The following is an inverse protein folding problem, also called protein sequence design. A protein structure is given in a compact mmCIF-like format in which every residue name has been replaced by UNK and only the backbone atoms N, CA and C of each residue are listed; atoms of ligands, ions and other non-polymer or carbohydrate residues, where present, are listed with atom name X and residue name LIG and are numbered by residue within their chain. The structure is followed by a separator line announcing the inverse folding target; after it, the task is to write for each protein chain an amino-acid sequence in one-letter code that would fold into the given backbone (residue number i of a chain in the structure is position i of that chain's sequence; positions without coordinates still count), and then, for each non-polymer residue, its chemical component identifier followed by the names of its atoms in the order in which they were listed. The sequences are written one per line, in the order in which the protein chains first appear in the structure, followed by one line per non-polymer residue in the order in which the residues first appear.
data_IF_537689473356
#
_entry.id   IF_537689473356
#
_cell.length_a   1.000
_cell.length_b   1.000
_cell.length_c   1.000
_cell.angle_alpha   90.00
_cell.angle_beta   90.00
_cell.angle_gamma   90.00
#
_symmetry.space_group_name_H-M   'P 1'
#
loop_
_entity.id
_entity.type
_entity.pdbx_description
1 polymer ?
2 polymer ?
3 polymer ?
4 polymer ?
5 non-polymer ?
6 water ?
#
# COMPACT_ATOMS: atom_id res chain seq x y z
N UNK A 8 5.34 14.69 15.13
CA UNK A 8 5.25 14.44 13.68
C UNK A 8 3.99 13.69 13.31
N UNK A 9 3.47 12.85 14.20
CA UNK A 9 2.17 12.20 13.96
C UNK A 9 1.10 13.26 13.82
N UNK A 10 1.10 14.21 14.77
CA UNK A 10 0.11 15.27 14.80
C UNK A 10 -0.02 16.14 13.57
N UNK A 11 1.13 16.42 12.94
CA UNK A 11 1.21 17.19 11.71
C UNK A 11 0.53 16.43 10.54
N UNK A 12 0.55 15.09 10.61
CA UNK A 12 -0.16 14.25 9.63
C UNK A 12 -1.69 14.28 9.87
N UNK A 13 -2.16 14.10 11.09
CA UNK A 13 -3.58 14.05 11.26
C UNK A 13 -4.26 15.30 10.73
N UNK A 14 -3.71 16.46 11.10
CA UNK A 14 -4.21 17.76 10.67
C UNK A 14 -4.03 17.95 9.17
N UNK A 15 -2.92 17.47 8.59
CA UNK A 15 -2.68 17.58 7.14
C UNK A 15 -3.74 16.83 6.33
N UNK A 16 -4.07 15.61 6.78
CA UNK A 16 -5.07 14.77 6.13
C UNK A 16 -6.47 15.40 6.25
N UNK A 17 -6.79 15.95 7.41
CA UNK A 17 -8.11 16.48 7.63
C UNK A 17 -8.28 17.76 6.82
N UNK A 18 -7.18 18.35 6.37
CA UNK A 18 -7.24 19.57 5.55
C UNK A 18 -7.63 19.17 4.13
N UNK A 19 -6.90 18.21 3.56
CA UNK A 19 -7.25 17.62 2.25
C UNK A 19 -8.72 17.10 2.20
N UNK A 20 -9.17 16.49 3.28
CA UNK A 20 -10.55 16.01 3.42
C UNK A 20 -11.56 17.15 3.25
N UNK A 21 -11.29 18.25 3.94
CA UNK A 21 -12.08 19.44 3.84
C UNK A 21 -12.05 19.98 2.44
N UNK A 22 -10.87 19.92 1.82
CA UNK A 22 -10.75 20.47 0.49
C UNK A 22 -11.52 19.58 -0.53
N UNK A 23 -11.41 18.26 -0.40
CA UNK A 23 -12.04 17.28 -1.28
C UNK A 23 -13.57 17.33 -1.06
N UNK A 24 -14.01 17.69 0.14
CA UNK A 24 -15.50 17.76 0.36
C UNK A 24 -16.12 18.93 -0.39
N UNK A 25 -15.43 20.08 -0.39
CA UNK A 25 -15.83 21.28 -1.13
C UNK A 25 -15.83 20.93 -2.62
N UNK A 26 -14.73 20.32 -3.09
CA UNK A 26 -14.57 19.89 -4.48
C UNK A 26 -15.68 18.97 -4.99
N UNK A 27 -15.99 17.94 -4.18
CA UNK A 27 -17.11 17.03 -4.45
C UNK A 27 -18.43 17.80 -4.49
N UNK A 28 -18.60 18.80 -3.61
CA UNK A 28 -19.79 19.69 -3.67
C UNK A 28 -19.81 20.45 -4.99
N UNK A 29 -18.64 20.80 -5.55
CA UNK A 29 -18.76 21.61 -6.73
C UNK A 29 -19.17 20.70 -7.89
N UNK A 30 -18.77 19.44 -7.82
CA UNK A 30 -18.95 18.53 -8.90
C UNK A 30 -20.37 17.98 -8.89
N UNK A 31 -21.00 17.89 -7.71
CA UNK A 31 -22.46 17.64 -7.65
C UNK A 31 -23.24 18.80 -8.26
N UNK A 32 -22.73 20.01 -8.08
CA UNK A 32 -23.23 21.20 -8.78
C UNK A 32 -23.02 21.18 -10.29
N UNK A 33 -21.83 20.74 -10.74
CA UNK A 33 -21.51 20.60 -12.16
C UNK A 33 -22.32 19.48 -12.85
N UNK A 34 -22.72 18.47 -12.05
CA UNK A 34 -23.59 17.33 -12.43
C UNK A 34 -25.02 17.79 -12.68
N UNK A 35 -25.42 18.78 -11.87
CA UNK A 35 -26.74 19.40 -12.00
C UNK A 35 -26.85 20.34 -13.21
N UNK A 36 -25.74 20.96 -13.62
CA UNK A 36 -25.73 21.85 -14.78
C UNK A 36 -25.71 21.07 -16.13
N UNK A 37 -25.34 19.78 -16.08
CA UNK A 37 -25.26 18.95 -17.29
C UNK A 37 -26.51 18.08 -17.52
N UNK B 2 4.57 3.38 31.65
CA UNK B 2 4.70 4.62 30.86
C UNK B 2 5.18 4.34 29.44
N UNK B 3 6.08 3.36 29.28
CA UNK B 3 6.48 2.88 27.95
C UNK B 3 5.25 2.32 27.21
N UNK B 4 4.53 1.42 27.89
CA UNK B 4 3.26 0.84 27.42
C UNK B 4 2.18 1.92 27.21
N UNK B 5 2.14 2.85 28.15
CA UNK B 5 1.23 3.99 28.11
C UNK B 5 1.35 4.86 26.83
N UNK B 6 2.59 5.11 26.38
CA UNK B 6 2.82 5.92 25.18
C UNK B 6 2.55 5.12 23.88
N UNK B 7 2.80 3.80 23.92
CA UNK B 7 2.39 2.89 22.86
C UNK B 7 0.83 2.88 22.76
N UNK B 8 0.16 2.83 23.92
CA UNK B 8 -1.31 2.76 23.90
C UNK B 8 -2.01 4.00 23.34
N UNK B 9 -1.59 5.17 23.78
CA UNK B 9 -2.08 6.41 23.21
C UNK B 9 -1.55 6.67 21.80
N UNK B 10 -0.30 6.28 21.50
CA UNK B 10 0.18 6.38 20.11
C UNK B 10 -0.69 5.54 19.18
N UNK B 11 -0.99 4.31 19.60
CA UNK B 11 -1.87 3.38 18.89
C UNK B 11 -3.24 3.99 18.56
N UNK B 12 -3.83 4.69 19.52
CA UNK B 12 -5.15 5.30 19.31
C UNK B 12 -5.13 6.33 18.21
N UNK B 13 -4.07 7.12 18.18
CA UNK B 13 -3.82 8.14 17.18
C UNK B 13 -3.46 7.60 15.80
N UNK B 14 -2.80 6.44 15.78
CA UNK B 14 -2.57 5.73 14.54
C UNK B 14 -3.91 5.36 13.90
N UNK B 15 -4.77 4.72 14.68
CA UNK B 15 -6.10 4.35 14.26
C UNK B 15 -6.94 5.57 13.81
N UNK B 16 -6.85 6.66 14.57
CA UNK B 16 -7.55 7.86 14.17
C UNK B 16 -7.04 8.34 12.80
N UNK B 17 -5.72 8.20 12.56
CA UNK B 17 -5.10 8.68 11.35
C UNK B 17 -5.53 7.81 10.19
N UNK B 18 -5.60 6.49 10.43
CA UNK B 18 -6.06 5.55 9.39
C UNK B 18 -7.51 5.83 8.97
N UNK B 19 -8.39 6.09 9.93
CA UNK B 19 -9.78 6.47 9.63
C UNK B 19 -9.90 7.66 8.69
N UNK B 20 -9.07 8.69 8.91
CA UNK B 20 -9.10 9.92 8.08
C UNK B 20 -8.58 9.66 6.69
N UNK B 21 -7.47 8.92 6.65
CA UNK B 21 -6.84 8.52 5.38
C UNK B 21 -7.83 7.72 4.51
N UNK B 22 -8.57 6.83 5.16
CA UNK B 22 -9.58 5.99 4.54
C UNK B 22 -10.71 6.86 4.01
N UNK B 23 -11.07 7.90 4.76
CA UNK B 23 -12.15 8.82 4.40
C UNK B 23 -11.63 9.61 3.20
N UNK B 24 -10.40 10.07 3.29
CA UNK B 24 -9.75 10.79 2.18
C UNK B 24 -9.71 9.94 0.89
N UNK B 25 -9.31 8.67 1.03
CA UNK B 25 -9.29 7.73 -0.08
C UNK B 25 -10.69 7.56 -0.72
N UNK B 26 -11.71 7.47 0.10
CA UNK B 26 -13.04 7.30 -0.40
C UNK B 26 -13.58 8.49 -1.19
N UNK B 27 -13.17 9.70 -0.75
CA UNK B 27 -13.46 10.95 -1.49
C UNK B 27 -12.75 11.02 -2.79
N UNK B 28 -11.47 10.62 -2.79
CA UNK B 28 -10.72 10.63 -4.04
C UNK B 28 -11.33 9.60 -5.04
N UNK B 29 -11.89 8.46 -4.57
CA UNK B 29 -12.58 7.49 -5.45
C UNK B 29 -13.95 8.01 -5.95
N UNK B 30 -14.76 8.54 -5.04
CA UNK B 30 -15.99 9.20 -5.37
C UNK B 30 -15.75 10.31 -6.41
N UNK B 31 -14.75 11.15 -6.19
CA UNK B 31 -14.51 12.23 -7.16
C UNK B 31 -14.30 11.68 -8.55
N UNK B 32 -13.47 10.64 -8.65
CA UNK B 32 -13.08 10.11 -9.95
C UNK B 32 -14.25 9.45 -10.65
N UNK B 33 -15.07 8.70 -9.90
CA UNK B 33 -16.35 8.13 -10.42
C UNK B 33 -17.22 9.23 -10.95
N UNK B 34 -17.36 10.29 -10.14
CA UNK B 34 -18.21 11.45 -10.46
C UNK B 34 -17.78 12.16 -11.71
N UNK B 35 -16.46 12.40 -11.84
CA UNK B 35 -15.94 13.09 -12.97
C UNK B 35 -16.04 12.17 -14.23
N UNK B 36 -15.79 10.87 -14.05
CA UNK B 36 -15.88 9.92 -15.16
C UNK B 36 -17.28 9.85 -15.76
N UNK B 37 -18.27 9.75 -14.88
CA UNK B 37 -19.67 9.79 -15.22
C UNK B 37 -19.93 11.04 -16.03
N UNK B 38 -19.54 12.20 -15.52
CA UNK B 38 -19.78 13.43 -16.25
C UNK B 38 -19.02 13.53 -17.58
N UNK B 39 -17.94 12.75 -17.72
CA UNK B 39 -17.20 12.55 -18.96
C UNK B 39 -18.13 12.10 -20.06
N UNK B 40 -18.97 11.13 -19.72
CA UNK B 40 -20.00 10.57 -20.59
C UNK B 40 -21.19 11.48 -20.90
N UNK B 41 -21.60 12.34 -19.96
CA UNK B 41 -22.68 13.29 -20.22
C UNK B 41 -22.17 14.36 -21.21
N UNK B 42 -20.89 14.70 -21.10
CA UNK B 42 -20.25 15.72 -21.93
C UNK B 42 -19.95 15.21 -23.30
N UNK B 43 -19.77 13.89 -23.45
CA UNK B 43 -19.59 13.30 -24.77
C UNK B 43 -20.88 13.54 -25.58
N UNK B 44 -22.04 13.22 -25.00
CA UNK B 44 -23.33 13.36 -25.67
C UNK B 44 -23.67 14.83 -25.99
N UNK B 45 -23.38 15.75 -25.05
CA UNK B 45 -23.61 17.17 -25.26
C UNK B 45 -22.75 17.66 -26.41
N UNK B 46 -21.50 17.22 -26.45
CA UNK B 46 -20.55 17.64 -27.49
C UNK B 46 -21.01 17.16 -28.88
N UNK B 47 -21.60 15.97 -28.88
CA UNK B 47 -22.16 15.36 -30.07
C UNK B 47 -23.42 16.10 -30.48
N UNK B 48 -24.34 16.32 -29.54
CA UNK B 48 -25.58 17.04 -29.86
C UNK B 48 -25.30 18.45 -30.38
N UNK B 49 -24.34 19.14 -29.77
CA UNK B 49 -23.96 20.49 -30.16
C UNK B 49 -23.33 20.56 -31.55
N UNK B 50 -22.32 19.69 -31.80
CA UNK B 50 -21.64 19.60 -33.11
C UNK B 50 -22.58 19.38 -34.29
N UNK B 51 -23.68 18.67 -34.03
CA UNK B 51 -24.69 18.42 -35.06
C UNK B 51 -25.65 19.61 -35.22
N UNK B 52 -25.96 20.29 -34.12
CA UNK B 52 -26.73 21.53 -34.16
C UNK B 52 -25.95 22.64 -34.90
N UNK B 53 -24.63 22.67 -34.71
CA UNK B 53 -23.76 23.56 -35.48
C UNK B 53 -23.92 23.27 -36.97
N UNK B 54 -23.73 22.01 -37.37
CA UNK B 54 -23.87 21.61 -38.77
C UNK B 54 -25.25 21.96 -39.29
N UNK B 55 -26.28 21.66 -38.52
CA UNK B 55 -27.64 21.98 -38.94
C UNK B 55 -27.78 23.48 -39.26
N UNK B 56 -27.54 24.33 -38.26
CA UNK B 56 -27.77 25.76 -38.39
C UNK B 56 -26.98 26.31 -39.58
N UNK B 57 -25.74 25.73 -39.85
CA UNK B 57 -24.81 26.25 -40.85
C UNK B 57 -25.33 25.97 -42.26
N UNK B 58 -25.86 24.72 -42.45
CA UNK B 58 -26.45 24.32 -43.71
C UNK B 58 -27.74 25.11 -44.00
N UNK B 59 -28.50 25.42 -42.97
CA UNK B 59 -29.82 26.05 -43.13
C UNK B 59 -29.72 27.54 -43.50
N UNK B 60 -28.61 28.16 -43.13
CA UNK B 60 -28.32 29.56 -43.45
C UNK B 60 -27.56 29.75 -44.78
N UNK C 5 4.97 -10.56 40.27
CA UNK C 5 5.57 -9.36 39.65
C UNK C 5 6.13 -9.60 38.23
N UNK C 6 6.79 -10.75 38.04
CA UNK C 6 7.29 -11.16 36.71
C UNK C 6 6.15 -11.35 35.71
N UNK C 7 5.04 -11.97 36.15
CA UNK C 7 3.82 -12.15 35.33
C UNK C 7 3.24 -10.80 34.90
N UNK C 8 3.35 -9.78 35.73
CA UNK C 8 2.76 -8.49 35.42
C UNK C 8 3.60 -7.76 34.33
N UNK C 9 4.92 -7.80 34.46
CA UNK C 9 5.81 -7.14 33.51
C UNK C 9 5.74 -7.80 32.13
N UNK C 10 5.64 -9.13 32.11
CA UNK C 10 5.53 -9.91 30.89
C UNK C 10 4.22 -9.61 30.17
N UNK C 11 3.13 -9.50 30.93
CA UNK C 11 1.82 -9.16 30.40
C UNK C 11 1.80 -7.77 29.73
N UNK C 12 2.41 -6.79 30.39
CA UNK C 12 2.58 -5.43 29.85
C UNK C 12 3.41 -5.35 28.53
N UNK C 13 4.53 -6.06 28.50
CA UNK C 13 5.41 -6.15 27.33
C UNK C 13 4.70 -6.78 26.15
N UNK C 14 3.99 -7.86 26.43
CA UNK C 14 3.29 -8.57 25.38
C UNK C 14 2.16 -7.68 24.84
N UNK C 15 1.59 -6.82 25.70
CA UNK C 15 0.54 -5.90 25.27
C UNK C 15 1.15 -4.79 24.40
N UNK C 16 2.28 -4.25 24.84
CA UNK C 16 3.03 -3.25 24.06
C UNK C 16 3.36 -3.78 22.69
N UNK C 17 3.83 -5.04 22.64
CA UNK C 17 4.31 -5.65 21.40
C UNK C 17 3.25 -5.75 20.31
N UNK C 18 2.08 -6.07 20.79
CA UNK C 18 1.01 -6.50 20.00
C UNK C 18 0.26 -5.27 19.56
N UNK C 19 0.18 -4.28 20.45
CA UNK C 19 -0.39 -3.01 20.08
C UNK C 19 0.52 -2.38 19.05
N UNK C 20 1.83 -2.48 19.25
CA UNK C 20 2.77 -1.92 18.27
C UNK C 20 2.64 -2.68 16.94
N UNK C 21 2.54 -4.01 16.99
CA UNK C 21 2.35 -4.74 15.77
C UNK C 21 1.14 -4.25 14.95
N UNK C 22 0.01 -3.97 15.62
CA UNK C 22 -1.19 -3.41 14.97
C UNK C 22 -1.01 -1.98 14.40
N UNK C 23 -0.33 -1.12 15.14
CA UNK C 23 0.07 0.20 14.60
C UNK C 23 0.94 0.04 13.33
N UNK C 24 1.84 -0.95 13.28
CA UNK C 24 2.58 -1.17 12.02
C UNK C 24 1.65 -1.58 10.84
N UNK C 25 0.75 -2.52 11.12
CA UNK C 25 -0.15 -3.06 10.10
C UNK C 25 -0.99 -1.87 9.56
N UNK C 26 -1.31 -0.93 10.46
CA UNK C 26 -2.10 0.29 10.15
C UNK C 26 -1.32 1.22 9.22
N UNK C 27 -0.04 1.38 9.48
CA UNK C 27 0.76 2.22 8.60
C UNK C 27 0.95 1.59 7.25
N UNK C 28 0.97 0.26 7.17
CA UNK C 28 1.02 -0.47 5.89
C UNK C 28 -0.24 -0.24 5.08
N UNK C 29 -1.43 -0.34 5.74
CA UNK C 29 -2.72 -0.04 5.12
C UNK C 29 -2.84 1.41 4.74
N UNK C 30 -2.30 2.31 5.57
CA UNK C 30 -2.28 3.72 5.18
C UNK C 30 -1.59 3.89 3.84
N UNK C 31 -0.44 3.26 3.71
CA UNK C 31 0.36 3.32 2.52
C UNK C 31 -0.39 2.90 1.23
N UNK C 32 -1.25 1.85 1.29
CA UNK C 32 -2.04 1.39 0.13
C UNK C 32 -3.15 2.39 -0.18
N UNK C 33 -3.69 2.99 0.86
CA UNK C 33 -4.85 3.89 0.74
C UNK C 33 -4.41 5.24 0.14
N UNK C 34 -3.23 5.73 0.52
CA UNK C 34 -2.73 6.98 -0.12
C UNK C 34 -2.20 6.82 -1.53
N UNK C 35 -1.51 5.71 -1.77
CA UNK C 35 -1.11 5.34 -3.10
C UNK C 35 -2.30 5.27 -4.07
N UNK C 36 -3.36 4.60 -3.67
CA UNK C 36 -4.52 4.49 -4.52
C UNK C 36 -5.22 5.87 -4.71
N UNK C 37 -5.28 6.68 -3.66
CA UNK C 37 -5.83 8.02 -3.72
C UNK C 37 -5.13 8.88 -4.78
N UNK C 38 -3.80 8.77 -4.83
CA UNK C 38 -2.92 9.52 -5.74
C UNK C 38 -3.33 9.14 -7.15
N UNK C 39 -3.41 7.83 -7.41
CA UNK C 39 -3.85 7.37 -8.73
C UNK C 39 -5.24 7.84 -9.10
N UNK C 40 -6.21 7.70 -8.18
CA UNK C 40 -7.51 8.29 -8.46
C UNK C 40 -7.39 9.80 -8.73
N UNK C 41 -6.66 10.53 -7.89
CA UNK C 41 -6.49 11.96 -8.05
C UNK C 41 -5.93 12.39 -9.41
N UNK C 42 -4.83 11.75 -9.84
CA UNK C 42 -4.24 11.83 -11.16
C UNK C 42 -5.20 11.53 -12.29
N UNK C 43 -5.84 10.36 -12.24
CA UNK C 43 -6.94 10.09 -13.18
C UNK C 43 -7.96 11.22 -13.25
N UNK C 44 -8.26 11.85 -12.11
CA UNK C 44 -9.34 12.84 -12.12
C UNK C 44 -8.83 14.05 -12.89
N UNK C 45 -7.59 14.40 -12.66
CA UNK C 45 -7.02 15.59 -13.30
C UNK C 45 -6.91 15.44 -14.82
N UNK C 46 -6.70 14.20 -15.28
CA UNK C 46 -6.61 13.93 -16.68
C UNK C 46 -7.99 14.03 -17.35
N UNK C 47 -8.99 13.38 -16.77
CA UNK C 47 -10.38 13.51 -17.25
C UNK C 47 -10.87 14.94 -17.28
N UNK C 48 -10.58 15.71 -16.24
CA UNK C 48 -10.97 17.13 -16.18
C UNK C 48 -10.28 17.94 -17.26
N UNK C 49 -9.01 17.64 -17.54
CA UNK C 49 -8.30 18.30 -18.59
C UNK C 49 -8.95 18.00 -19.97
N UNK C 50 -9.21 16.73 -20.27
CA UNK C 50 -9.93 16.33 -21.48
C UNK C 50 -11.29 17.05 -21.60
N UNK C 51 -12.09 17.01 -20.51
CA UNK C 51 -13.40 17.62 -20.50
C UNK C 51 -13.34 19.14 -20.62
N UNK C 52 -12.27 19.74 -20.09
CA UNK C 52 -12.04 21.15 -20.24
C UNK C 52 -12.08 21.55 -21.72
N UNK C 53 -11.28 20.87 -22.55
CA UNK C 53 -11.23 21.01 -24.00
C UNK C 53 -12.53 20.69 -24.73
N UNK C 54 -13.27 19.71 -24.23
CA UNK C 54 -14.59 19.39 -24.77
C UNK C 54 -15.60 20.54 -24.56
N UNK C 55 -15.58 21.11 -23.36
CA UNK C 55 -16.40 22.25 -23.06
C UNK C 55 -16.00 23.47 -23.89
N UNK C 56 -14.70 23.62 -24.20
CA UNK C 56 -14.21 24.72 -25.06
C UNK C 56 -14.86 24.57 -26.46
N UNK C 57 -14.80 23.37 -27.02
CA UNK C 57 -15.40 23.07 -28.30
C UNK C 57 -16.90 23.35 -28.31
N UNK C 58 -17.61 22.95 -27.25
CA UNK C 58 -19.04 23.23 -27.08
C UNK C 58 -19.36 24.72 -27.04
N UNK C 59 -18.60 25.50 -26.25
CA UNK C 59 -18.75 26.94 -26.21
C UNK C 59 -18.55 27.62 -27.57
N UNK C 60 -17.45 27.26 -28.25
CA UNK C 60 -17.15 27.68 -29.60
C UNK C 60 -18.31 27.37 -30.53
N UNK C 61 -18.89 26.19 -30.35
CA UNK C 61 -20.03 25.72 -31.15
C UNK C 61 -21.27 26.54 -30.85
N UNK C 62 -21.46 26.93 -29.58
CA UNK C 62 -22.56 27.88 -29.26
C UNK C 62 -22.30 29.29 -29.89
N UNK C 63 -21.03 29.67 -30.05
CA UNK C 63 -20.67 30.98 -30.62
C UNK C 63 -20.90 30.96 -32.12
N UNK C 64 -20.51 29.84 -32.77
CA UNK C 64 -20.86 29.55 -34.16
C UNK C 64 -22.37 29.69 -34.43
N UNK C 65 -23.19 28.97 -33.68
CA UNK C 65 -24.63 29.07 -33.83
C UNK C 65 -25.08 30.53 -33.72
N UNK C 66 -24.64 31.16 -32.67
CA UNK C 66 -24.85 32.55 -32.47
C UNK C 66 -24.60 33.40 -33.74
N UNK C 67 -23.42 33.26 -34.38
CA UNK C 67 -23.12 34.11 -35.52
C UNK C 67 -24.00 33.78 -36.73
N UNK C 68 -24.33 32.51 -36.94
CA UNK C 68 -25.23 32.12 -38.03
C UNK C 68 -26.68 32.62 -37.80
N UNK C 69 -27.10 32.71 -36.54
CA UNK C 69 -28.41 33.29 -36.29
C UNK C 69 -28.42 34.80 -36.58
N UNK C 70 -27.27 35.46 -36.45
CA UNK C 70 -27.15 36.87 -36.89
C UNK C 70 -27.26 37.01 -38.43
N UNK C 71 -26.77 36.01 -39.14
CA UNK C 71 -26.93 35.95 -40.58
C UNK C 71 -28.40 35.72 -40.93
N UNK C 72 -29.04 34.72 -40.29
CA UNK C 72 -30.47 34.50 -40.47
C UNK C 72 -31.34 35.75 -40.19
N UNK C 73 -31.00 36.52 -39.16
CA UNK C 73 -31.80 37.68 -38.76
C UNK C 73 -31.66 38.85 -39.77
N UNK C 74 -30.44 38.97 -40.31
CA UNK C 74 -30.10 39.98 -41.26
C UNK C 74 -30.83 39.69 -42.55
N UNK C 75 -30.95 38.40 -42.89
CA UNK C 75 -31.74 37.93 -44.04
C UNK C 75 -33.24 38.22 -43.86
N UNK C 76 -33.82 37.86 -42.72
CA UNK C 76 -35.20 38.21 -42.42
C UNK C 76 -35.45 39.74 -42.46
N UNK C 77 -34.57 40.53 -41.83
CA UNK C 77 -34.65 42.00 -41.92
C UNK C 77 -34.65 42.47 -43.38
N UNK C 78 -33.82 41.83 -44.20
CA UNK C 78 -33.70 42.22 -45.58
C UNK C 78 -34.98 41.93 -46.41
N UNK C 79 -35.65 40.83 -46.07
CA UNK C 79 -36.88 40.36 -46.74
C UNK C 79 -38.19 40.95 -46.16
N UNK C 80 -38.07 41.94 -45.28
CA UNK C 80 -39.21 42.58 -44.62
C UNK C 80 -40.01 41.72 -43.65
N UNK C 81 -39.45 40.60 -43.20
CA UNK C 81 -40.18 39.68 -42.30
C UNK C 81 -39.70 39.66 -40.86
N UNK D 1 10.12 -3.33 19.16
CA UNK D 1 11.46 -3.73 18.58
C UNK D 1 11.86 -2.75 17.49
N UNK D 2 13.12 -2.71 17.08
CA UNK D 2 13.55 -1.60 16.21
C UNK D 2 13.32 -1.80 14.71
N UNK D 3 13.29 -3.04 14.19
CA UNK D 3 12.89 -3.23 12.78
C UNK D 3 11.41 -2.83 12.52
N UNK D 4 10.52 -3.13 13.48
CA UNK D 4 9.13 -2.68 13.50
C UNK D 4 8.97 -1.13 13.61
N UNK D 5 9.64 -0.53 14.58
CA UNK D 5 9.63 0.94 14.76
C UNK D 5 10.18 1.74 13.57
N UNK D 6 11.27 1.26 12.99
CA UNK D 6 11.89 1.87 11.82
C UNK D 6 11.00 1.85 10.58
N UNK D 7 10.46 0.66 10.29
CA UNK D 7 9.43 0.49 9.28
C UNK D 7 8.19 1.38 9.55
N UNK D 8 7.71 1.44 10.79
CA UNK D 8 6.55 2.26 11.06
C UNK D 8 6.86 3.74 10.75
N UNK D 9 8.11 4.13 11.06
CA UNK D 9 8.59 5.48 10.81
C UNK D 9 8.80 5.81 9.33
N UNK D 10 9.30 4.85 8.56
CA UNK D 10 9.46 5.07 7.12
C UNK D 10 8.07 5.12 6.47
N UNK D 11 7.18 4.22 6.86
CA UNK D 11 5.82 4.23 6.36
C UNK D 11 5.14 5.61 6.57
N UNK D 12 5.24 6.15 7.78
CA UNK D 12 4.58 7.40 8.09
C UNK D 12 5.23 8.58 7.38
N UNK D 13 6.56 8.54 7.24
CA UNK D 13 7.27 9.56 6.52
C UNK D 13 6.71 9.56 5.10
N UNK D 14 6.53 8.35 4.56
CA UNK D 14 6.07 8.17 3.18
C UNK D 14 4.61 8.57 2.97
N UNK D 15 3.75 8.16 3.90
CA UNK D 15 2.37 8.64 3.88
C UNK D 15 2.29 10.19 3.83
N UNK D 16 2.99 10.86 4.75
CA UNK D 16 3.06 12.32 4.86
C UNK D 16 3.42 13.00 3.55
N UNK D 17 4.56 12.63 2.96
CA UNK D 17 4.95 13.13 1.64
C UNK D 17 3.85 12.98 0.60
N UNK D 18 3.21 11.82 0.56
CA UNK D 18 2.07 11.64 -0.31
C UNK D 18 0.83 12.48 0.08
N UNK D 19 0.57 12.68 1.38
CA UNK D 19 -0.54 13.62 1.75
C UNK D 19 -0.28 15.00 1.15
N UNK D 20 0.98 15.40 1.02
CA UNK D 20 1.38 16.72 0.49
C UNK D 20 1.04 16.86 -0.98
N UNK D 21 1.14 15.74 -1.70
CA UNK D 21 0.82 15.70 -3.13
C UNK D 21 -0.71 15.71 -3.28
N UNK D 22 -1.38 14.89 -2.50
CA UNK D 22 -2.85 14.91 -2.47
C UNK D 22 -3.50 16.29 -2.21
N UNK D 23 -2.94 17.06 -1.29
CA UNK D 23 -3.36 18.43 -1.07
C UNK D 23 -3.21 19.29 -2.34
N UNK D 24 -2.03 19.22 -2.97
CA UNK D 24 -1.76 19.94 -4.19
C UNK D 24 -2.75 19.50 -5.31
N UNK D 25 -3.00 18.20 -5.42
CA UNK D 25 -3.93 17.69 -6.42
C UNK D 25 -5.38 18.15 -6.16
N UNK D 26 -5.78 18.20 -4.91
CA UNK D 26 -7.15 18.57 -4.51
C UNK D 26 -7.43 20.06 -4.78
N UNK D 27 -6.43 20.89 -4.54
CA UNK D 27 -6.46 22.32 -4.85
C UNK D 27 -6.55 22.71 -6.34
N UNK D 28 -5.68 22.15 -7.18
CA UNK D 28 -5.78 22.20 -8.67
C UNK D 28 -7.15 21.72 -9.18
N UNK D 29 -7.62 20.60 -8.62
CA UNK D 29 -8.92 20.05 -8.97
C UNK D 29 -10.02 21.09 -8.77
N UNK D 30 -10.04 21.64 -7.56
CA UNK D 30 -10.95 22.71 -7.13
C UNK D 30 -10.93 23.89 -8.05
N UNK D 31 -9.76 24.24 -8.54
CA UNK D 31 -9.64 25.44 -9.39
C UNK D 31 -10.19 25.18 -10.79
N UNK D 32 -9.79 24.04 -11.35
CA UNK D 32 -10.22 23.60 -12.64
C UNK D 32 -11.73 23.45 -12.66
N UNK D 33 -12.31 22.97 -11.59
CA UNK D 33 -13.75 22.83 -11.51
C UNK D 33 -14.46 24.18 -11.41
N UNK D 34 -13.85 25.15 -10.72
CA UNK D 34 -14.48 26.48 -10.61
C UNK D 34 -14.53 27.08 -11.99
N UNK D 35 -13.45 26.86 -12.76
CA UNK D 35 -13.32 27.45 -14.09
C UNK D 35 -14.28 26.83 -15.10
N UNK D 36 -14.34 25.50 -15.09
CA UNK D 36 -15.34 24.79 -15.87
C UNK D 36 -16.79 25.13 -15.39
N UNK D 37 -17.04 25.43 -14.11
CA UNK D 37 -18.44 25.76 -13.67
C UNK D 37 -18.94 27.10 -14.24
N UNK D 38 -18.04 28.09 -14.27
CA UNK D 38 -18.30 29.37 -14.92
C UNK D 38 -18.53 29.14 -16.44
N UNK D 39 -17.71 28.30 -17.03
CA UNK D 39 -17.81 28.05 -18.44
C UNK D 39 -19.13 27.36 -18.80
N UNK D 40 -19.49 26.36 -18.00
CA UNK D 40 -20.81 25.74 -18.12
C UNK D 40 -21.96 26.73 -18.02
N UNK D 41 -21.90 27.65 -17.08
CA UNK D 41 -22.87 28.72 -16.94
C UNK D 41 -22.99 29.63 -18.20
N UNK D 42 -21.87 29.87 -18.90
CA UNK D 42 -21.93 30.70 -20.12
C UNK D 42 -22.54 29.81 -21.21
N UNK D 43 -22.26 28.49 -21.19
CA UNK D 43 -22.83 27.60 -22.20
C UNK D 43 -24.33 27.48 -22.08
N UNK D 44 -24.84 27.35 -20.85
CA UNK D 44 -26.28 27.23 -20.60
C UNK D 44 -26.98 28.48 -21.07
N UNK D 45 -26.43 29.63 -20.68
CA UNK D 45 -26.98 30.92 -21.08
C UNK D 45 -27.03 31.07 -22.60
N UNK D 46 -25.94 30.69 -23.28
CA UNK D 46 -25.82 30.85 -24.73
C UNK D 46 -26.71 29.87 -25.48
N UNK D 47 -26.89 28.67 -24.93
CA UNK D 47 -27.82 27.66 -25.50
C UNK D 47 -29.28 28.11 -25.39
N UNK D 48 -29.65 28.68 -24.26
CA UNK D 48 -31.00 29.18 -24.10
C UNK D 48 -31.22 30.40 -25.00
N UNK D 49 -30.28 31.33 -25.01
CA UNK D 49 -30.36 32.47 -25.94
C UNK D 49 -30.44 31.97 -27.40
N UNK D 50 -29.60 31.02 -27.78
CA UNK D 50 -29.65 30.43 -29.12
C UNK D 50 -31.00 29.82 -29.49
N UNK D 51 -31.64 29.14 -28.52
CA UNK D 51 -32.93 28.47 -28.73
C UNK D 51 -34.07 29.50 -28.84
N UNK D 52 -33.98 30.61 -28.10
CA UNK D 52 -34.97 31.66 -28.25
C UNK D 52 -34.91 32.26 -29.62
N UNK D 53 -33.70 32.47 -30.13
CA UNK D 53 -33.55 33.14 -31.42
C UNK D 53 -33.94 32.20 -32.55
N UNK D 54 -33.63 30.91 -32.39
CA UNK D 54 -34.09 29.89 -33.32
C UNK D 54 -35.63 29.86 -33.38
N UNK D 55 -36.30 29.83 -32.23
CA UNK D 55 -37.75 29.74 -32.18
C UNK D 55 -38.34 31.00 -32.78
N UNK D 56 -37.73 32.16 -32.51
CA UNK D 56 -38.22 33.42 -33.02
C UNK D 56 -38.11 33.51 -34.54
N UNK D 57 -36.92 33.17 -35.07
CA UNK D 57 -36.67 33.20 -36.52
C UNK D 57 -37.72 32.34 -37.26
N UNK D 58 -37.89 31.10 -36.78
CA UNK D 58 -38.97 30.21 -37.25
C UNK D 58 -40.38 30.80 -37.15
N UNK D 59 -40.69 31.50 -36.06
CA UNK D 59 -42.04 32.07 -35.90
C UNK D 59 -42.26 33.20 -36.88
N UNK D 60 -41.20 33.97 -37.15
CA UNK D 60 -41.28 35.05 -38.11
C UNK D 60 -41.53 34.45 -39.51
N UNK D 61 -40.83 33.35 -39.76
CA UNK D 61 -40.87 32.66 -41.02
C UNK D 61 -42.28 32.12 -41.23
N UNK D 62 -42.87 31.53 -40.18
CA UNK D 62 -44.21 30.88 -40.24
C UNK D 62 -45.34 31.84 -40.62
N UNK D 63 -45.13 33.13 -40.36
CA UNK D 63 -45.94 34.22 -40.91
C UNK D 63 -45.82 34.37 -42.44
N UNK D 64 -44.72 33.91 -43.04
CA UNK D 64 -44.53 34.00 -44.52
C UNK D 64 -45.54 33.11 -45.28
N UNK D 65 -45.98 32.02 -44.66
CA UNK D 65 -46.90 31.04 -45.27
C UNK D 65 -48.32 31.60 -45.58
N UNK E 6 1.35 -12.28 -22.82
CA UNK E 6 2.09 -12.03 -21.56
C UNK E 6 2.48 -13.29 -20.79
N UNK E 7 3.20 -14.17 -21.49
CA UNK E 7 3.85 -15.35 -20.90
C UNK E 7 4.91 -14.97 -19.84
N UNK E 8 5.69 -13.91 -20.10
CA UNK E 8 6.71 -13.43 -19.15
C UNK E 8 6.10 -12.90 -17.85
N UNK E 9 4.96 -12.22 -17.94
CA UNK E 9 4.22 -11.72 -16.77
C UNK E 9 3.75 -12.86 -15.88
N UNK E 10 2.94 -13.77 -16.44
CA UNK E 10 2.38 -14.92 -15.71
C UNK E 10 3.41 -15.81 -15.00
N UNK E 11 4.63 -15.80 -15.55
CA UNK E 11 5.74 -16.58 -15.05
C UNK E 11 6.36 -15.90 -13.83
N UNK E 12 6.27 -14.57 -13.81
CA UNK E 12 6.63 -13.81 -12.63
C UNK E 12 5.52 -13.96 -11.56
N UNK E 13 4.26 -13.94 -11.96
CA UNK E 13 3.18 -14.09 -11.00
C UNK E 13 3.23 -15.43 -10.26
N UNK E 14 3.40 -16.52 -11.01
CA UNK E 14 3.58 -17.85 -10.43
C UNK E 14 4.79 -17.87 -9.50
N UNK E 15 5.87 -17.21 -9.92
CA UNK E 15 7.14 -17.29 -9.20
C UNK E 15 7.07 -16.52 -7.86
N UNK E 16 6.41 -15.38 -7.87
CA UNK E 16 6.14 -14.62 -6.66
C UNK E 16 5.33 -15.47 -5.67
N UNK E 17 4.28 -16.07 -6.17
CA UNK E 17 3.28 -16.73 -5.36
C UNK E 17 3.86 -17.99 -4.70
N UNK E 18 4.89 -18.54 -5.35
CA UNK E 18 5.64 -19.67 -4.82
C UNK E 18 6.48 -19.21 -3.60
N UNK E 19 7.21 -18.09 -3.74
CA UNK E 19 8.04 -17.49 -2.67
C UNK E 19 7.15 -17.15 -1.46
N UNK E 20 5.96 -16.59 -1.73
CA UNK E 20 4.91 -16.36 -0.72
C UNK E 20 4.58 -17.62 0.10
N UNK E 21 4.36 -18.76 -0.59
CA UNK E 21 4.10 -20.00 0.10
C UNK E 21 5.28 -20.47 0.93
N UNK E 22 6.49 -20.33 0.39
CA UNK E 22 7.67 -20.74 1.13
C UNK E 22 7.81 -19.83 2.38
N UNK E 23 7.71 -18.51 2.19
CA UNK E 23 7.77 -17.56 3.29
C UNK E 23 6.66 -17.77 4.33
N UNK E 24 5.48 -18.18 3.88
CA UNK E 24 4.41 -18.45 4.86
C UNK E 24 4.77 -19.68 5.72
N UNK E 25 5.45 -20.68 5.11
CA UNK E 25 5.91 -21.86 5.85
C UNK E 25 6.99 -21.44 6.86
N UNK E 26 7.88 -20.56 6.42
CA UNK E 26 9.00 -20.10 7.24
C UNK E 26 8.52 -19.31 8.47
N UNK E 27 7.65 -18.34 8.22
CA UNK E 27 6.99 -17.58 9.31
C UNK E 27 6.24 -18.52 10.30
N UNK E 28 5.60 -19.56 9.80
CA UNK E 28 5.00 -20.54 10.74
C UNK E 28 6.06 -21.32 11.53
N UNK E 29 7.24 -21.53 10.95
CA UNK E 29 8.28 -22.16 11.70
C UNK E 29 8.87 -21.23 12.76
N UNK E 30 9.02 -19.94 12.46
CA UNK E 30 9.59 -19.03 13.42
C UNK E 30 8.61 -18.70 14.52
N UNK E 31 7.31 -18.80 14.27
CA UNK E 31 6.31 -18.63 15.34
C UNK E 31 6.38 -19.84 16.27
N UNK E 32 6.67 -21.01 15.72
CA UNK E 32 6.95 -22.21 16.51
C UNK E 32 8.27 -22.14 17.30
N UNK E 33 9.30 -21.53 16.70
CA UNK E 33 10.59 -21.23 17.38
C UNK E 33 10.42 -20.17 18.50
N UNK E 34 9.52 -19.19 18.25
CA UNK E 34 9.05 -18.20 19.26
C UNK E 34 8.56 -18.83 20.56
N UNK E 35 7.91 -19.98 20.38
CA UNK E 35 7.13 -20.64 21.42
C UNK E 35 8.04 -21.51 22.27
N UNK E 36 9.07 -22.06 21.61
CA UNK E 36 10.12 -22.82 22.28
C UNK E 36 11.06 -21.93 23.13
N UNK E 37 11.17 -20.65 22.77
CA UNK E 37 12.06 -19.70 23.45
C UNK E 37 11.40 -18.89 24.59
N UNK F 2 -8.75 -3.61 -29.66
CA UNK F 2 -7.90 -4.78 -29.30
C UNK F 2 -6.53 -4.39 -28.76
N UNK F 3 -5.93 -3.33 -29.33
CA UNK F 3 -4.72 -2.72 -28.78
C UNK F 3 -5.01 -2.27 -27.35
N UNK F 4 -6.10 -1.51 -27.17
CA UNK F 4 -6.57 -1.05 -25.87
C UNK F 4 -6.98 -2.24 -24.98
N UNK F 5 -7.69 -3.18 -25.57
CA UNK F 5 -8.07 -4.42 -24.92
C UNK F 5 -6.90 -5.20 -24.23
N UNK F 6 -5.75 -5.28 -24.91
CA UNK F 6 -4.60 -5.98 -24.35
C UNK F 6 -3.86 -5.14 -23.28
N UNK F 7 -3.85 -3.82 -23.45
CA UNK F 7 -3.41 -2.90 -22.40
C UNK F 7 -4.29 -3.04 -21.13
N UNK F 8 -5.60 -3.12 -21.33
CA UNK F 8 -6.52 -3.21 -20.19
C UNK F 8 -6.41 -4.48 -19.34
N UNK F 9 -6.28 -5.63 -20.00
CA UNK F 9 -6.04 -6.89 -19.31
C UNK F 9 -4.57 -7.04 -18.85
N UNK F 10 -3.62 -6.49 -19.61
CA UNK F 10 -2.23 -6.43 -19.12
C UNK F 10 -2.15 -5.61 -17.82
N UNK F 11 -2.86 -4.49 -17.78
CA UNK F 11 -2.92 -3.62 -16.62
C UNK F 11 -3.45 -4.35 -15.39
N UNK F 12 -4.47 -5.18 -15.58
CA UNK F 12 -5.09 -5.88 -14.46
C UNK F 12 -4.14 -6.85 -13.82
N UNK F 13 -3.36 -7.52 -14.67
CA UNK F 13 -2.32 -8.47 -14.29
C UNK F 13 -1.05 -7.85 -13.71
N UNK F 14 -0.76 -6.61 -14.11
CA UNK F 14 0.29 -5.85 -13.45
C UNK F 14 -0.11 -5.58 -11.99
N UNK F 15 -1.34 -5.17 -11.79
CA UNK F 15 -1.89 -4.85 -10.47
C UNK F 15 -1.94 -6.07 -9.57
N UNK F 16 -2.42 -7.20 -10.12
CA UNK F 16 -2.33 -8.45 -9.45
C UNK F 16 -0.90 -8.79 -9.05
N UNK F 17 0.09 -8.52 -9.94
CA UNK F 17 1.45 -8.84 -9.68
C UNK F 17 1.97 -7.96 -8.54
N UNK F 18 1.65 -6.65 -8.58
CA UNK F 18 2.04 -5.72 -7.47
C UNK F 18 1.54 -6.12 -6.09
N UNK F 19 0.26 -6.49 -5.99
CA UNK F 19 -0.35 -7.03 -4.79
C UNK F 19 0.39 -8.22 -4.18
N UNK F 20 0.85 -9.17 -5.01
CA UNK F 20 1.58 -10.35 -4.51
C UNK F 20 2.95 -10.00 -4.03
N UNK F 21 3.59 -9.09 -4.76
CA UNK F 21 4.94 -8.60 -4.47
C UNK F 21 4.95 -7.80 -3.13
N UNK F 22 3.88 -7.01 -2.91
CA UNK F 22 3.64 -6.26 -1.69
C UNK F 22 3.37 -7.26 -0.55
N UNK F 23 2.66 -8.35 -0.83
CA UNK F 23 2.43 -9.40 0.16
C UNK F 23 3.76 -10.07 0.50
N UNK F 24 4.50 -10.48 -0.52
CA UNK F 24 5.83 -11.01 -0.33
C UNK F 24 6.67 -10.07 0.49
N UNK F 25 6.60 -8.77 0.21
CA UNK F 25 7.46 -7.81 0.91
C UNK F 25 7.13 -7.79 2.41
N UNK F 26 5.85 -7.84 2.74
CA UNK F 26 5.40 -7.66 4.06
C UNK F 26 5.78 -8.90 4.91
N UNK F 27 5.74 -10.08 4.30
CA UNK F 27 6.35 -11.30 4.90
C UNK F 27 7.84 -11.29 5.13
N UNK F 28 8.56 -10.69 4.21
CA UNK F 28 10.03 -10.63 4.43
C UNK F 28 10.34 -9.55 5.53
N UNK F 29 9.38 -8.62 5.81
CA UNK F 29 9.58 -7.62 6.94
C UNK F 29 9.16 -8.26 8.28
N UNK F 30 7.94 -8.75 8.33
CA UNK F 30 7.52 -9.67 9.37
C UNK F 30 8.60 -10.68 9.78
N UNK F 31 9.15 -11.41 8.83
CA UNK F 31 10.14 -12.41 9.22
C UNK F 31 11.27 -11.77 9.98
N UNK F 32 11.79 -10.68 9.46
CA UNK F 32 12.97 -10.02 10.01
C UNK F 32 12.75 -9.45 11.38
N UNK F 33 11.57 -8.84 11.61
CA UNK F 33 11.15 -8.40 12.96
C UNK F 33 11.11 -9.55 13.89
N UNK F 34 10.52 -10.66 13.41
CA UNK F 34 10.37 -11.87 14.22
C UNK F 34 11.71 -12.45 14.63
N UNK F 35 12.61 -12.57 13.65
CA UNK F 35 13.91 -13.13 13.94
C UNK F 35 14.72 -12.18 14.84
N UNK F 36 14.57 -10.87 14.62
CA UNK F 36 15.27 -9.88 15.45
C UNK F 36 14.85 -9.94 16.92
N UNK F 37 13.55 -9.99 17.11
CA UNK F 37 12.96 -10.09 18.42
C UNK F 37 13.55 -11.32 19.07
N UNK F 38 13.47 -12.46 18.40
CA UNK F 38 14.00 -13.70 19.00
C UNK F 38 15.52 -13.66 19.26
N UNK F 39 16.24 -12.84 18.50
CA UNK F 39 17.63 -12.48 18.79
C UNK F 39 17.81 -12.00 20.22
N UNK F 40 16.92 -11.11 20.67
CA UNK F 40 16.90 -10.63 22.04
C UNK F 40 16.49 -11.65 23.14
N UNK F 41 15.62 -12.62 22.82
CA UNK F 41 15.29 -13.68 23.76
C UNK F 41 16.49 -14.66 23.93
N UNK F 42 17.21 -14.90 22.83
CA UNK F 42 18.39 -15.77 22.80
C UNK F 42 19.60 -15.16 23.48
N UNK F 43 19.68 -13.84 23.48
CA UNK F 43 20.74 -13.13 24.21
C UNK F 43 20.60 -13.41 25.71
N UNK F 44 19.38 -13.29 26.26
CA UNK F 44 19.12 -13.52 27.68
C UNK F 44 19.30 -15.01 28.07
N UNK F 45 18.83 -15.93 27.22
CA UNK F 45 19.02 -17.38 27.42
C UNK F 45 20.52 -17.71 27.47
N UNK F 46 21.29 -17.12 26.56
CA UNK F 46 22.72 -17.38 26.48
C UNK F 46 23.44 -16.83 27.74
N UNK F 47 22.90 -15.75 28.26
CA UNK F 47 23.41 -15.15 29.47
C UNK F 47 23.05 -16.04 30.66
N UNK F 48 21.78 -16.44 30.75
CA UNK F 48 21.32 -17.24 31.87
C UNK F 48 22.05 -18.57 31.96
N UNK F 49 22.24 -19.21 30.80
CA UNK F 49 22.97 -20.48 30.68
C UNK F 49 24.45 -20.39 31.06
N UNK F 50 25.15 -19.38 30.53
CA UNK F 50 26.57 -19.16 30.78
C UNK F 50 26.86 -18.98 32.26
N UNK F 51 25.90 -18.41 32.99
CA UNK F 51 26.04 -18.19 34.45
C UNK F 51 25.67 -19.46 35.26
N UNK F 52 24.75 -20.27 34.72
CA UNK F 52 24.43 -21.56 35.31
C UNK F 52 25.57 -22.54 35.11
N UNK F 53 26.28 -22.42 33.98
CA UNK F 53 27.51 -23.19 33.74
C UNK F 53 28.54 -22.82 34.81
N UNK F 54 28.81 -21.52 34.99
CA UNK F 54 29.77 -21.10 35.99
C UNK F 54 29.34 -21.55 37.37
N UNK F 55 28.04 -21.43 37.68
CA UNK F 55 27.56 -21.87 38.98
C UNK F 55 27.87 -23.35 39.24
N UNK F 56 27.39 -24.21 38.33
CA UNK F 56 27.56 -25.65 38.50
C UNK F 56 29.04 -26.06 38.61
N UNK F 57 29.91 -25.38 37.85
CA UNK F 57 31.33 -25.72 37.76
C UNK F 57 32.08 -25.40 39.07
N UNK F 58 31.71 -24.28 39.69
CA UNK F 58 32.29 -23.86 40.97
C UNK F 58 31.80 -24.75 42.12
N UNK F 59 30.53 -25.17 42.06
CA UNK F 59 29.92 -25.94 43.14
C UNK F 59 30.41 -27.40 43.22
N UNK F 60 30.90 -27.92 42.09
CA UNK F 60 31.46 -29.26 41.97
C UNK F 60 32.99 -29.31 42.19
N UNK G 5 -16.47 9.58 -34.70
CA UNK G 5 -15.37 8.69 -35.16
C UNK G 5 -14.02 9.11 -34.55
N UNK G 6 -13.54 10.28 -34.94
CA UNK G 6 -12.28 10.85 -34.39
C UNK G 6 -12.35 10.96 -32.86
N UNK G 7 -13.37 11.64 -32.36
CA UNK G 7 -13.58 11.81 -30.90
C UNK G 7 -13.46 10.50 -30.11
N UNK G 8 -13.93 9.39 -30.69
CA UNK G 8 -13.91 8.12 -29.97
C UNK G 8 -12.57 7.38 -30.00
N UNK G 9 -11.88 7.45 -31.14
CA UNK G 9 -10.53 6.92 -31.25
C UNK G 9 -9.57 7.64 -30.29
N UNK G 10 -9.74 8.95 -30.15
CA UNK G 10 -8.95 9.75 -29.22
C UNK G 10 -9.17 9.32 -27.77
N UNK G 11 -10.43 9.12 -27.39
CA UNK G 11 -10.81 8.66 -26.07
C UNK G 11 -10.16 7.31 -25.70
N UNK G 12 -10.19 6.35 -26.63
CA UNK G 12 -9.53 5.05 -26.48
C UNK G 12 -7.99 5.10 -26.31
N UNK G 13 -7.33 5.93 -27.12
CA UNK G 13 -5.90 6.17 -27.06
C UNK G 13 -5.50 6.80 -25.74
N UNK G 14 -6.30 7.76 -25.30
CA UNK G 14 -6.02 8.43 -24.07
C UNK G 14 -6.21 7.45 -22.90
N UNK G 15 -7.14 6.53 -23.03
CA UNK G 15 -7.34 5.52 -21.99
C UNK G 15 -6.16 4.53 -21.99
N UNK G 16 -5.76 4.08 -23.17
CA UNK G 16 -4.59 3.21 -23.32
C UNK G 16 -3.35 3.86 -22.70
N UNK G 17 -3.12 5.14 -23.01
CA UNK G 17 -1.95 5.88 -22.52
C UNK G 17 -1.85 5.92 -21.00
N UNK G 18 -3.01 6.18 -20.42
CA UNK G 18 -3.11 6.46 -19.04
C UNK G 18 -2.99 5.16 -18.30
N UNK G 19 -3.63 4.11 -18.84
CA UNK G 19 -3.59 2.80 -18.20
C UNK G 19 -2.16 2.32 -18.29
N UNK G 20 -1.49 2.64 -19.38
CA UNK G 20 -0.12 2.18 -19.52
C UNK G 20 0.79 2.98 -18.58
N UNK G 21 0.49 4.27 -18.38
CA UNK G 21 1.27 5.08 -17.46
C UNK G 21 1.23 4.50 -16.03
N UNK G 22 0.05 4.06 -15.60
CA UNK G 22 -0.16 3.42 -14.29
C UNK G 22 0.53 2.06 -14.14
N UNK G 23 0.50 1.23 -15.17
CA UNK G 23 1.27 -0.01 -15.18
C UNK G 23 2.77 0.29 -15.05
N UNK G 24 3.27 1.34 -15.68
CA UNK G 24 4.67 1.72 -15.48
C UNK G 24 4.96 2.11 -13.98
N UNK G 25 4.05 2.88 -13.38
CA UNK G 25 4.24 3.38 -12.04
C UNK G 25 4.26 2.13 -11.10
N UNK G 26 3.39 1.17 -11.42
CA UNK G 26 3.29 -0.12 -10.72
C UNK G 26 4.58 -0.94 -10.78
N UNK G 27 5.21 -0.98 -11.95
CA UNK G 27 6.52 -1.66 -12.06
C UNK G 27 7.59 -0.93 -11.29
N UNK G 28 7.49 0.38 -11.16
CA UNK G 28 8.47 1.15 -10.39
C UNK G 28 8.39 0.83 -8.93
N UNK G 29 7.16 0.86 -8.38
CA UNK G 29 6.87 0.43 -7.03
C UNK G 29 7.25 -1.02 -6.80
N UNK G 30 7.05 -1.91 -7.77
CA UNK G 30 7.47 -3.29 -7.58
C UNK G 30 8.96 -3.32 -7.29
N UNK G 31 9.70 -2.56 -8.07
CA UNK G 31 11.12 -2.47 -7.95
C UNK G 31 11.57 -2.06 -6.52
N UNK G 32 10.86 -1.13 -5.85
CA UNK G 32 11.25 -0.69 -4.49
C UNK G 32 10.91 -1.79 -3.48
N UNK G 33 9.83 -2.51 -3.76
CA UNK G 33 9.30 -3.54 -2.84
C UNK G 33 10.16 -4.79 -2.87
N UNK G 34 10.64 -5.21 -4.04
CA UNK G 34 11.61 -6.32 -4.08
C UNK G 34 13.01 -6.01 -3.57
N UNK G 35 13.52 -4.84 -3.92
CA UNK G 35 14.74 -4.34 -3.35
C UNK G 35 14.76 -4.35 -1.81
N UNK G 36 13.69 -3.89 -1.19
CA UNK G 36 13.63 -3.80 0.23
C UNK G 36 13.50 -5.24 0.85
N UNK G 37 12.72 -6.10 0.20
CA UNK G 37 12.61 -7.51 0.55
C UNK G 37 13.96 -8.20 0.58
N UNK G 38 14.75 -8.00 -0.45
CA UNK G 38 16.12 -8.58 -0.54
C UNK G 38 16.88 -8.14 0.72
N UNK G 39 16.89 -6.83 0.98
CA UNK G 39 17.59 -6.34 2.16
C UNK G 39 17.12 -6.97 3.45
N UNK G 40 15.79 -6.97 3.67
CA UNK G 40 15.25 -7.68 4.82
C UNK G 40 15.65 -9.12 4.85
N UNK G 41 15.62 -9.84 3.72
CA UNK G 41 15.94 -11.27 3.71
C UNK G 41 17.42 -11.55 4.00
N UNK G 42 18.32 -10.68 3.50
CA UNK G 42 19.76 -10.74 3.83
C UNK G 42 19.98 -10.49 5.33
N UNK G 43 19.34 -9.43 5.87
CA UNK G 43 19.38 -9.18 7.32
C UNK G 43 18.92 -10.40 8.12
N UNK G 44 17.93 -11.10 7.59
CA UNK G 44 17.38 -12.25 8.31
C UNK G 44 18.40 -13.36 8.37
N UNK G 45 19.03 -13.61 7.25
CA UNK G 45 20.08 -14.67 7.17
C UNK G 45 21.28 -14.41 8.03
N UNK G 46 21.59 -13.14 8.25
CA UNK G 46 22.74 -12.79 9.08
C UNK G 46 22.37 -13.01 10.54
N UNK G 47 21.19 -12.55 10.95
CA UNK G 47 20.76 -12.74 12.30
C UNK G 47 20.64 -14.23 12.67
N UNK G 48 20.06 -15.03 11.78
CA UNK G 48 19.96 -16.49 11.99
C UNK G 48 21.31 -17.17 12.04
N UNK G 49 22.26 -16.71 11.23
CA UNK G 49 23.60 -17.24 11.33
C UNK G 49 24.22 -16.92 12.72
N UNK G 50 24.06 -15.68 13.21
CA UNK G 50 24.58 -15.27 14.51
C UNK G 50 23.91 -16.09 15.63
N UNK G 51 22.58 -16.23 15.56
CA UNK G 51 21.79 -16.95 16.55
C UNK G 51 22.09 -18.44 16.51
N UNK G 52 22.34 -18.98 15.32
CA UNK G 52 22.83 -20.36 15.19
C UNK G 52 24.03 -20.61 16.12
N UNK G 53 25.03 -19.75 16.05
CA UNK G 53 26.27 -19.86 16.88
C UNK G 53 26.00 -19.68 18.38
N UNK G 54 25.01 -18.83 18.68
CA UNK G 54 24.61 -18.63 20.06
C UNK G 54 23.98 -19.88 20.64
N UNK G 55 23.12 -20.53 19.86
CA UNK G 55 22.45 -21.75 20.25
C UNK G 55 23.48 -22.90 20.39
N UNK G 56 24.53 -22.90 19.55
CA UNK G 56 25.63 -23.89 19.69
C UNK G 56 26.29 -23.77 21.07
N UNK G 57 26.60 -22.53 21.46
CA UNK G 57 27.20 -22.22 22.73
C UNK G 57 26.26 -22.65 23.86
N UNK G 58 24.96 -22.39 23.72
CA UNK G 58 23.96 -22.82 24.70
C UNK G 58 23.91 -24.32 24.90
N UNK G 59 23.81 -25.09 23.80
CA UNK G 59 23.85 -26.53 23.82
C UNK G 59 25.12 -27.10 24.50
N UNK G 60 26.30 -26.59 24.09
CA UNK G 60 27.60 -26.91 24.67
C UNK G 60 27.58 -26.62 26.17
N UNK G 61 26.97 -25.49 26.54
CA UNK G 61 26.78 -25.12 27.95
C UNK G 61 25.89 -26.13 28.68
N UNK G 62 24.83 -26.59 28.01
CA UNK G 62 24.03 -27.74 28.59
C UNK G 62 24.83 -29.06 28.71
N UNK G 63 25.72 -29.32 27.78
CA UNK G 63 26.57 -30.52 27.85
C UNK G 63 27.55 -30.39 29.01
N UNK G 64 28.11 -29.19 29.17
CA UNK G 64 29.01 -28.85 30.30
C UNK G 64 28.31 -29.17 31.63
N UNK G 65 27.09 -28.68 31.81
CA UNK G 65 26.38 -28.88 33.06
C UNK G 65 26.15 -30.38 33.27
N UNK G 66 25.71 -30.99 32.19
CA UNK G 66 25.54 -32.40 32.15
C UNK G 66 26.76 -33.12 32.77
N UNK G 67 27.97 -32.89 32.24
CA UNK G 67 29.15 -33.62 32.71
C UNK G 67 29.53 -33.31 34.17
N UNK G 68 29.44 -32.04 34.58
CA UNK G 68 29.62 -31.70 36.00
C UNK G 68 28.62 -32.38 36.96
N UNK G 69 27.39 -32.59 36.50
CA UNK G 69 26.42 -33.29 37.32
C UNK G 69 26.79 -34.78 37.42
N UNK G 70 27.51 -35.30 36.43
CA UNK G 70 28.03 -36.68 36.53
C UNK G 70 29.18 -36.77 37.57
N UNK G 71 29.92 -35.68 37.70
CA UNK G 71 30.90 -35.57 38.75
C UNK G 71 30.22 -35.46 40.14
N UNK G 72 29.22 -34.59 40.27
CA UNK G 72 28.42 -34.53 41.49
C UNK G 72 27.79 -35.90 41.91
N UNK G 73 27.23 -36.65 40.96
CA UNK G 73 26.59 -37.95 41.26
C UNK G 73 27.59 -39.05 41.73
N UNK G 74 28.77 -39.07 41.11
CA UNK G 74 29.86 -39.95 41.45
C UNK G 74 30.36 -39.64 42.85
N UNK G 75 30.49 -38.35 43.16
CA UNK G 75 30.78 -37.86 44.53
C UNK G 75 29.73 -38.29 45.59
N UNK G 76 28.44 -38.11 45.32
CA UNK G 76 27.39 -38.61 46.21
C UNK G 76 27.43 -40.17 46.35
N UNK G 77 27.54 -40.90 45.22
CA UNK G 77 27.72 -42.36 45.26
C UNK G 77 28.94 -42.75 46.11
N UNK G 78 30.02 -41.99 45.96
CA UNK G 78 31.23 -42.24 46.71
C UNK G 78 31.02 -42.11 48.24
N UNK G 79 30.30 -41.07 48.66
CA UNK G 79 29.95 -40.83 50.08
C UNK G 79 28.74 -41.57 50.65
N UNK G 80 28.19 -42.55 49.92
CA UNK G 80 27.02 -43.28 50.38
C UNK G 80 25.70 -42.53 50.47
N UNK G 81 25.62 -41.34 49.87
CA UNK G 81 24.39 -40.52 49.92
C UNK G 81 23.51 -40.66 48.69
N UNK H 1 3.79 4.12 -25.61
CA UNK H 1 4.97 4.74 -26.30
C UNK H 1 6.22 3.96 -25.96
N UNK H 2 7.19 3.88 -26.87
CA UNK H 2 8.34 2.97 -26.69
C UNK H 2 9.13 3.30 -25.44
N UNK H 3 9.33 4.57 -25.09
CA UNK H 3 10.11 4.87 -23.86
C UNK H 3 9.52 4.25 -22.58
N UNK H 4 8.21 4.40 -22.40
CA UNK H 4 7.44 3.80 -21.34
C UNK H 4 7.47 2.25 -21.40
N UNK H 5 7.16 1.71 -22.56
CA UNK H 5 7.16 0.27 -22.80
C UNK H 5 8.52 -0.39 -22.52
N UNK H 6 9.61 0.26 -22.94
CA UNK H 6 10.95 -0.29 -22.72
C UNK H 6 11.31 -0.31 -21.23
N UNK H 7 10.98 0.79 -20.54
CA UNK H 7 11.26 0.90 -19.14
C UNK H 7 10.38 -0.09 -18.31
N UNK H 8 9.09 -0.26 -18.66
CA UNK H 8 8.26 -1.26 -18.02
C UNK H 8 8.90 -2.65 -18.20
N UNK H 9 9.28 -2.96 -19.43
CA UNK H 9 9.98 -4.21 -19.69
C UNK H 9 11.29 -4.41 -18.93
N UNK H 10 12.14 -3.40 -18.86
CA UNK H 10 13.35 -3.53 -18.03
C UNK H 10 13.03 -3.67 -16.55
N UNK H 11 12.06 -2.89 -16.05
CA UNK H 11 11.68 -2.95 -14.67
C UNK H 11 11.22 -4.39 -14.34
N UNK H 12 10.40 -4.98 -15.20
CA UNK H 12 9.91 -6.33 -15.03
C UNK H 12 10.98 -7.41 -15.07
N UNK H 13 11.95 -7.22 -15.98
CA UNK H 13 13.12 -8.08 -16.11
C UNK H 13 13.88 -8.14 -14.78
N UNK H 14 14.14 -6.96 -14.18
CA UNK H 14 14.85 -6.84 -12.88
C UNK H 14 14.06 -7.36 -11.71
N UNK H 15 12.77 -7.01 -11.66
CA UNK H 15 11.88 -7.60 -10.67
C UNK H 15 12.03 -9.14 -10.65
N UNK H 16 11.85 -9.81 -11.79
CA UNK H 16 11.96 -11.28 -11.93
C UNK H 16 13.28 -11.85 -11.43
N UNK H 17 14.40 -11.24 -11.85
CA UNK H 17 15.74 -11.59 -11.33
C UNK H 17 15.83 -11.58 -9.81
N UNK H 18 15.49 -10.44 -9.21
CA UNK H 18 15.43 -10.33 -7.77
C UNK H 18 14.44 -11.34 -7.12
N UNK H 19 13.40 -11.72 -7.86
CA UNK H 19 12.51 -12.68 -7.27
C UNK H 19 13.14 -14.07 -7.14
N UNK H 20 13.93 -14.45 -8.13
CA UNK H 20 14.74 -15.68 -8.08
C UNK H 20 15.69 -15.73 -6.88
N UNK H 21 16.23 -14.57 -6.50
CA UNK H 21 17.12 -14.44 -5.34
C UNK H 21 16.35 -14.64 -4.05
N UNK H 22 15.22 -13.95 -3.94
CA UNK H 22 14.25 -14.17 -2.86
C UNK H 22 13.78 -15.62 -2.67
N UNK H 23 13.41 -16.30 -3.75
CA UNK H 23 13.11 -17.71 -3.65
C UNK H 23 14.26 -18.44 -2.94
N UNK H 24 15.49 -18.26 -3.45
CA UNK H 24 16.68 -18.91 -2.91
C UNK H 24 16.89 -18.52 -1.41
N UNK H 25 16.87 -17.23 -1.12
CA UNK H 25 16.94 -16.78 0.30
C UNK H 25 15.85 -17.38 1.23
N UNK H 26 14.67 -17.61 0.69
CA UNK H 26 13.51 -18.05 1.48
C UNK H 26 13.65 -19.57 1.76
N UNK H 27 14.15 -20.30 0.78
CA UNK H 27 14.56 -21.69 0.94
C UNK H 27 15.71 -21.95 1.95
N UNK H 28 16.80 -21.17 1.86
CA UNK H 28 17.87 -21.18 2.90
C UNK H 28 17.37 -20.87 4.32
N UNK H 29 16.58 -19.79 4.44
CA UNK H 29 15.97 -19.44 5.70
C UNK H 29 15.32 -20.68 6.30
N UNK H 30 14.45 -21.31 5.50
CA UNK H 30 13.68 -22.49 5.86
C UNK H 30 14.51 -23.60 6.39
N UNK H 31 15.60 -23.92 5.71
CA UNK H 31 16.53 -24.98 6.14
C UNK H 31 17.24 -24.66 7.46
N UNK H 32 17.80 -23.44 7.56
CA UNK H 32 18.38 -22.95 8.81
C UNK H 32 17.39 -22.95 9.99
N UNK H 33 16.13 -22.56 9.79
CA UNK H 33 15.13 -22.58 10.87
C UNK H 33 14.82 -24.03 11.28
N UNK H 34 14.78 -24.97 10.32
CA UNK H 34 14.47 -26.37 10.65
C UNK H 34 15.58 -26.92 11.53
N UNK H 35 16.82 -26.59 11.17
CA UNK H 35 17.99 -27.08 11.90
C UNK H 35 18.03 -26.50 13.31
N UNK H 36 17.86 -25.19 13.39
CA UNK H 36 17.76 -24.59 14.71
C UNK H 36 16.59 -25.11 15.55
N UNK H 37 15.46 -25.48 14.94
CA UNK H 37 14.33 -25.98 15.70
C UNK H 37 14.61 -27.33 16.37
N UNK H 38 15.33 -28.19 15.68
CA UNK H 38 15.76 -29.46 16.26
C UNK H 38 16.78 -29.18 17.38
N UNK H 39 17.59 -28.16 17.21
CA UNK H 39 18.64 -27.90 18.16
C UNK H 39 18.00 -27.30 19.44
N UNK H 40 17.05 -26.40 19.23
CA UNK H 40 16.25 -25.91 20.36
C UNK H 40 15.61 -27.04 21.17
N UNK H 41 14.95 -27.97 20.47
CA UNK H 41 14.40 -29.17 21.07
C UNK H 41 15.41 -30.00 21.90
N UNK H 42 16.63 -30.20 21.40
CA UNK H 42 17.66 -30.90 22.13
C UNK H 42 18.01 -30.05 23.36
N UNK H 43 18.06 -28.71 23.22
CA UNK H 43 18.45 -27.90 24.36
C UNK H 43 17.41 -27.92 25.45
N UNK H 44 16.13 -27.88 25.07
CA UNK H 44 15.00 -27.88 26.02
C UNK H 44 15.04 -29.15 26.88
N UNK H 45 15.17 -30.29 26.18
CA UNK H 45 15.19 -31.60 26.81
C UNK H 45 16.41 -31.73 27.72
N UNK H 46 17.52 -31.09 27.33
CA UNK H 46 18.77 -31.19 28.10
C UNK H 46 18.70 -30.30 29.30
N UNK H 47 18.16 -29.09 29.11
CA UNK H 47 17.79 -28.20 30.24
C UNK H 47 16.88 -28.88 31.28
N UNK H 48 15.84 -29.56 30.81
CA UNK H 48 14.98 -30.19 31.77
C UNK H 48 15.64 -31.43 32.44
N UNK H 49 16.31 -32.26 31.68
CA UNK H 49 17.09 -33.33 32.28
C UNK H 49 18.15 -32.80 33.28
N UNK H 50 18.76 -31.67 32.99
CA UNK H 50 19.74 -31.04 33.90
C UNK H 50 19.07 -30.52 35.21
N UNK H 51 17.90 -29.90 35.08
CA UNK H 51 17.13 -29.41 36.24
C UNK H 51 16.66 -30.55 37.18
N UNK H 52 16.24 -31.69 36.60
CA UNK H 52 15.84 -32.86 37.40
C UNK H 52 17.01 -33.37 38.19
N UNK H 53 18.15 -33.51 37.54
CA UNK H 53 19.34 -34.05 38.21
C UNK H 53 19.84 -33.08 39.28
N UNK H 54 19.79 -31.78 39.02
CA UNK H 54 20.14 -30.80 40.05
C UNK H 54 19.20 -30.85 41.26
N UNK H 55 17.90 -30.94 41.03
CA UNK H 55 16.98 -31.11 42.14
C UNK H 55 17.25 -32.42 42.88
N UNK H 56 17.55 -33.49 42.16
CA UNK H 56 17.70 -34.78 42.83
C UNK H 56 18.97 -34.75 43.66
N UNK H 57 20.03 -34.15 43.10
CA UNK H 57 21.30 -34.08 43.80
C UNK H 57 21.14 -33.33 45.13
N UNK H 58 20.50 -32.16 45.08
CA UNK H 58 20.15 -31.38 46.29
C UNK H 58 19.30 -32.17 47.27
N UNK H 59 18.35 -32.96 46.76
CA UNK H 59 17.50 -33.77 47.63
C UNK H 59 18.28 -34.80 48.40
N UNK H 60 19.23 -35.47 47.74
CA UNK H 60 20.07 -36.47 48.41
C UNK H 60 20.91 -35.81 49.53
N UNK H 61 21.41 -34.62 49.24
CA UNK H 61 22.29 -33.93 50.16
C UNK H 61 21.49 -33.35 51.32
N UNK H 62 20.24 -32.96 51.07
CA UNK H 62 19.32 -32.43 52.12
C UNK H 62 18.96 -33.48 53.16
N UNK H 63 18.99 -34.73 52.74
CA UNK H 63 18.84 -35.84 53.67
C UNK H 63 20.06 -36.05 54.56
N UNK H 64 21.17 -35.35 54.25
CA UNK H 64 22.43 -35.43 55.05
C UNK H 64 22.49 -34.50 56.26
N UNK H 65 21.91 -33.31 56.15
CA UNK H 65 21.83 -32.38 57.29
C UNK H 65 20.82 -32.81 58.37
#
# INVERSE_FOLDING_TARGET
GPLGSNRRLQQTQAQVDEVVDIMRVNVDKVLERDQKL
GSALSEIETRHSEIIKLENSIRELHDMFMDMAMLVESQGEMIDRIEYNVEHAVDYVERAVSDTKK
GSHMMRNELEEMQRRADQLADESLESTRRMLQLVEESKDAGIRTLVMLDEQGEQLDRVEEGMNHINQDMKEAEKNLKDLGW
GSARENEMDENLEQVSGIIGNLRHMALDMGNEIDTQNRQIDRIMEKADSNKTRIDEANQRATKML
GPLGSNRRLQQTQAQVDEVVDIMRVNVDKVLERDQKL
GSALSEIETRHSEIIKLENSIRELHDMFMDMAMLVESQGEMIDRIEYNVEHAVDYVERAVSDTKK
GSHMMRNELEEMQRRADQLADESLESTRRMLQLVEESKDAGIRTLVMLDEQGEQLDRVEEGMNHINQDMKEAEKNLKDLGW
GSARENEMDENLEQVSGIIGNLRHMALDMGNEIDTQNRQIDRIMEKADSNKTRIDEANQRATKML
#
